data_IF_751723445217
#
_entry.id   IF_751723445217
#
_cell.length_a   1.000
_cell.length_b   1.000
_cell.length_c   1.000
_cell.angle_alpha   90.00
_cell.angle_beta   90.00
_cell.angle_gamma   90.00
#
_symmetry.space_group_name_H-M   'P 1'
#
loop_
_entity.id
_entity.type
_entity.pdbx_description
1 polymer ?
#
# COMPACT_ATOMS: atom_id res chain seq x y z
N UNK A 1 -5.88 -33.66 30.00
CA UNK A 1 -7.65 -32.85 29.55
C UNK A 1 -6.63 -31.69 29.01
N UNK A 2 -8.28 -31.53 27.96
CA UNK A 2 -7.78 -31.09 26.23
C UNK A 2 -8.65 -29.52 26.83
N UNK A 3 -7.67 -28.24 27.38
CA UNK A 3 -8.48 -26.97 27.00
C UNK A 3 -8.60 -26.55 25.93
N UNK A 4 -10.05 -25.94 25.41
CA UNK A 4 -10.53 -25.33 24.68
C UNK A 4 -10.14 -23.67 25.50
N UNK A 5 -9.38 -23.43 24.49
CA UNK A 5 -9.59 -21.58 25.19
C UNK A 5 -10.07 -21.14 24.12
N UNK A 6 -10.69 -20.32 23.78
CA UNK A 6 -11.29 -20.10 22.67
C UNK A 6 -11.13 -18.74 22.19
N UNK A 7 -11.44 -18.86 20.59
CA UNK A 7 -10.99 -17.34 19.93
C UNK A 7 -12.20 -16.31 20.08
N UNK A 8 -11.80 -15.71 20.96
CA UNK A 8 -12.30 -14.24 21.25
C UNK A 8 -12.21 -13.71 19.89
N UNK A 9 -12.60 -13.17 19.46
CA UNK A 9 -13.06 -12.57 18.03
C UNK A 9 -13.75 -11.11 18.66
N UNK A 10 -12.24 -10.45 18.80
CA UNK A 10 -12.41 -8.73 19.19
C UNK A 10 -12.93 -8.29 17.80
N UNK A 11 -13.80 -7.79 17.50
CA UNK A 11 -14.91 -6.71 16.36
C UNK A 11 -13.67 -5.87 16.61
N UNK A 12 -12.60 -5.17 16.47
CA UNK A 12 -12.07 -3.88 16.72
C UNK A 12 -12.87 -2.99 15.47
N UNK A 13 -13.68 -1.62 16.22
CA UNK A 13 -14.44 -0.76 14.95
C UNK A 13 -13.25 0.34 14.92
N UNK A 14 -12.29 -0.09 14.41
CA UNK A 14 -11.14 1.02 14.32
C UNK A 14 -12.12 2.01 13.46
N UNK A 15 -12.57 3.33 13.74
CA UNK A 15 -12.78 4.21 12.62
C UNK A 15 -11.50 4.86 12.46
N UNK A 16 -11.07 4.57 11.30
CA UNK A 16 -9.50 5.55 10.27
C UNK A 16 -10.62 6.08 9.50
N UNK A 17 -10.07 7.38 10.24
CA UNK A 17 -9.81 8.90 9.49
C UNK A 17 -8.90 9.04 8.32
N UNK A 18 -8.70 8.80 7.14
CA UNK A 18 -7.86 8.48 6.48
C UNK A 18 -7.56 10.31 5.71
N UNK A 19 -7.10 11.17 5.90
CA UNK A 19 -6.81 12.20 5.04
C UNK A 19 -5.20 12.32 4.35
N UNK A 20 -4.92 12.33 3.31
CA UNK A 20 -3.92 12.13 2.29
C UNK A 20 -2.90 11.12 2.74
N UNK A 21 -1.99 11.98 3.85
CA UNK A 21 -1.19 11.76 4.17
C UNK A 21 -0.49 11.26 5.60
N UNK A 22 -1.96 10.96 6.35
CA UNK A 22 -2.19 10.99 7.64
C UNK A 22 -3.49 9.71 8.06
N UNK A 23 -3.11 8.92 8.72
CA UNK A 23 -4.24 7.77 9.08
C UNK A 23 -4.18 8.09 10.95
N UNK A 24 -5.90 8.10 11.43
CA UNK A 24 -5.74 7.90 12.57
C UNK A 24 -6.58 6.78 13.22
N UNK A 25 -6.27 6.19 14.10
CA UNK A 25 -6.63 4.71 14.27
C UNK A 25 -6.44 5.05 15.73
N UNK A 26 -8.30 4.93 16.47
CA UNK A 26 -8.29 4.88 18.11
C UNK A 26 -8.08 3.35 18.27
N UNK A 27 -7.11 3.06 19.53
CA UNK A 27 -6.75 1.85 19.83
C UNK A 27 -7.10 1.70 21.81
N UNK A 28 -7.22 0.42 22.08
CA UNK A 28 -7.71 0.63 23.65
C UNK A 28 -6.35 0.57 23.92
N UNK A 29 -6.00 0.34 25.13
CA UNK A 29 -4.23 1.14 25.46
C UNK A 29 -3.28 -0.09 25.53
N UNK A 30 -4.37 -1.18 25.85
CA UNK A 30 -3.44 -2.93 25.76
C UNK A 30 -2.82 -3.06 24.51
N UNK A 31 -3.45 -2.52 23.29
CA UNK A 31 -2.99 -2.92 21.83
C UNK A 31 -1.93 -1.53 21.21
N UNK A 32 -2.46 -0.76 22.16
CA UNK A 32 -1.35 1.06 21.52
C UNK A 32 0.42 0.49 22.45
N UNK A 33 -0.07 -0.24 23.68
CA UNK A 33 1.27 -0.42 24.43
C UNK A 33 2.22 -1.36 23.67
N UNK A 34 1.90 -1.80 22.00
CA UNK A 34 2.34 -2.57 21.28
C UNK A 34 3.28 -1.80 19.81
N UNK A 35 3.04 -0.56 20.22
CA UNK A 35 2.87 -0.30 18.37
C UNK A 35 4.46 0.60 19.18
N UNK A 36 5.23 0.35 17.93
CA UNK A 36 6.59 1.51 17.98
C UNK A 36 6.41 3.37 17.54
N UNK A 37 6.50 3.83 18.43
CA UNK A 37 7.02 5.20 18.16
C UNK A 37 7.60 6.12 17.08
N UNK A 38 8.09 6.89 16.69
CA UNK A 38 8.84 7.47 16.01
C UNK A 38 9.01 7.23 14.41
N UNK A 39 9.91 7.56 13.85
CA UNK A 39 10.50 7.45 12.25
C UNK A 39 10.60 6.07 11.57
N UNK A 40 9.47 5.77 10.76
CA UNK A 40 9.78 4.09 10.60
C UNK A 40 9.34 4.05 8.75
N UNK A 41 10.14 4.04 7.95
CA UNK A 41 9.77 3.55 6.55
C UNK A 41 9.38 4.60 6.10
N UNK A 42 9.98 5.72 6.35
CA UNK A 42 9.40 7.60 5.97
C UNK A 42 7.50 7.60 6.45
N UNK A 43 7.56 6.94 7.28
CA UNK A 43 6.16 7.28 8.50
C UNK A 43 6.44 7.87 9.70
N UNK A 44 5.91 8.50 10.18
CA UNK A 44 6.11 9.21 11.15
C UNK A 44 5.01 8.81 12.67
N UNK A 45 5.25 7.78 13.75
CA UNK A 45 4.35 7.20 14.12
C UNK A 45 3.96 8.15 15.56
N UNK A 46 3.07 8.58 15.78
CA UNK A 46 2.69 9.82 17.44
C UNK A 46 1.45 8.62 17.72
N UNK A 47 1.61 9.14 19.15
CA UNK A 47 0.20 8.34 20.00
C UNK A 47 0.00 9.80 21.22
N UNK A 48 -1.01 9.64 21.16
CA UNK A 48 -1.79 10.35 21.66
C UNK A 48 -2.79 10.16 23.01
N UNK A 49 -2.81 9.83 24.35
CA UNK A 49 -3.92 9.40 25.17
C UNK A 49 -5.19 10.12 24.83
N UNK A 50 -6.16 8.92 25.07
CA UNK A 50 -7.44 9.33 25.13
C UNK A 50 -8.30 9.10 26.00
N UNK A 51 -9.39 9.39 26.77
CA UNK A 51 -10.35 9.02 27.66
C UNK A 51 -9.91 7.10 28.07
N UNK A 52 -10.59 6.72 27.04
CA UNK A 52 -10.58 5.37 26.79
C UNK A 52 -9.98 4.56 25.98
N UNK A 53 -8.56 5.01 25.76
CA UNK A 53 -7.55 4.46 24.97
C UNK A 53 -6.32 5.49 24.32
N UNK A 54 -6.09 4.97 23.56
CA UNK A 54 -4.76 6.08 22.58
C UNK A 54 -5.24 6.26 21.25
N UNK A 55 -5.32 7.63 20.76
CA UNK A 55 -5.26 7.71 19.55
C UNK A 55 -3.59 7.35 18.88
N UNK A 56 -3.51 6.35 17.56
CA UNK A 56 -2.31 6.19 16.78
C UNK A 56 -2.37 6.91 15.70
N UNK A 57 -1.62 8.17 15.60
CA UNK A 57 -1.45 9.39 14.09
C UNK A 57 -0.02 8.38 13.70
N UNK A 58 -0.42 8.08 12.19
CA UNK A 58 0.74 7.27 11.61
C UNK A 58 0.46 8.04 9.99
N UNK A 59 1.70 9.23 9.99
CA UNK A 59 1.52 10.94 9.29
C UNK A 59 2.69 10.31 8.04
N UNK A 60 2.55 10.79 6.88
CA UNK A 60 3.67 10.72 6.21
C UNK A 60 3.97 11.96 5.41
N UNK A 61 5.11 12.68 5.86
CA UNK A 61 5.59 14.10 5.16
C UNK A 61 6.00 13.98 4.12
N UNK A 62 5.14 14.41 2.81
CA UNK A 62 5.26 13.95 1.66
C UNK A 62 6.34 15.52 1.08
N UNK A 63 7.05 15.39 0.57
CA UNK A 63 7.53 16.63 0.02
C UNK A 63 7.57 16.07 -1.98
N UNK A 64 7.45 17.50 -2.39
CA UNK A 64 7.24 17.26 -3.77
C UNK A 64 8.71 17.32 -4.40
N UNK A 65 8.91 16.32 -5.53
CA UNK A 65 10.16 16.66 -6.21
C UNK A 65 10.17 17.96 -6.79
N UNK A 66 11.16 18.60 -6.86
CA UNK A 66 10.85 20.15 -7.50
C UNK A 66 11.51 19.76 -9.27
N UNK A 67 12.39 18.41 -9.44
CA UNK A 67 12.12 17.84 -10.92
C UNK A 67 11.79 16.22 -10.85
N UNK A 68 10.91 15.54 -11.45
CA UNK A 68 10.61 14.13 -11.34
C UNK A 68 12.05 13.86 -12.08
N UNK A 69 12.14 12.19 -11.08
CA UNK A 69 13.47 11.77 -11.66
C UNK A 69 13.23 11.05 -12.90
N UNK A 70 14.56 10.84 -13.25
CA UNK A 70 14.21 9.95 -14.43
C UNK A 70 14.47 8.37 -14.09
N UNK A 71 13.05 7.94 -15.27
CA UNK A 71 13.00 5.96 -14.73
C UNK A 71 14.02 5.18 -15.28
N UNK A 72 14.73 4.06 -14.53
CA UNK A 72 14.19 3.72 -13.38
C UNK A 72 14.80 4.52 -12.46
N UNK A 73 14.43 4.50 -11.30
CA UNK A 73 14.48 5.12 -10.05
C UNK A 73 16.46 5.02 -9.86
N UNK A 74 17.63 5.51 -8.98
CA UNK A 74 18.34 5.13 -8.93
C UNK A 74 18.33 4.85 -7.39
N UNK A 75 19.00 3.55 -7.31
CA UNK A 75 18.98 2.99 -5.76
C UNK A 75 17.28 2.66 -5.60
N UNK A 76 16.77 2.03 -6.00
CA UNK A 76 15.31 2.07 -5.89
C UNK A 76 15.19 0.29 -5.06
N UNK A 77 15.75 -0.61 -5.19
CA UNK A 77 16.42 -1.59 -3.64
C UNK A 77 16.81 -0.95 -2.93
N UNK A 78 17.18 0.12 -2.13
CA UNK A 78 17.28 0.41 -0.88
C UNK A 78 15.63 0.80 -0.80
N UNK A 79 15.41 0.96 -1.20
CA UNK A 79 13.91 1.68 -0.68
C UNK A 79 12.33 0.80 -0.31
N UNK A 80 12.23 0.47 0.85
CA UNK A 80 10.93 -0.03 1.35
C UNK A 80 11.53 -1.52 1.79
N UNK A 81 10.51 -2.28 2.24
CA UNK A 81 10.66 -4.00 2.60
C UNK A 81 11.04 -4.60 1.44
N UNK A 82 12.09 -5.21 1.08
CA UNK A 82 12.58 -5.94 -0.27
C UNK A 82 11.33 -7.60 -0.35
N UNK A 83 10.84 -7.90 1.08
CA UNK A 83 10.06 -8.67 0.60
C UNK A 83 8.66 -8.22 -0.15
N UNK A 84 8.04 -7.54 0.48
CA UNK A 84 6.70 -6.18 0.48
C UNK A 84 6.55 -6.30 -0.86
N UNK A 85 7.96 -5.71 -1.77
CA UNK A 85 8.15 -5.51 -3.38
C UNK A 85 8.69 -6.33 -4.37
N UNK A 86 8.68 -7.56 -3.58
CA UNK A 86 8.84 -8.64 -4.55
C UNK A 86 7.93 -9.00 -5.59
N UNK A 87 8.21 -8.99 -6.52
CA UNK A 87 7.11 -9.58 -7.73
C UNK A 87 7.80 -10.35 -8.02
N UNK A 88 6.85 -11.82 -8.49
CA UNK A 88 6.76 -12.95 -8.88
C UNK A 88 7.55 -13.48 -9.89
N UNK A 89 8.19 -13.73 -10.37
CA UNK A 89 8.94 -13.84 -11.59
C UNK A 89 8.33 -14.79 -12.59
N UNK A 90 7.02 -14.97 -12.51
CA UNK A 90 5.94 -15.27 -13.33
C UNK A 90 5.23 -14.06 -13.82
N UNK A 91 5.03 -13.21 -13.06
CA UNK A 91 4.72 -12.21 -13.38
C UNK A 91 4.87 -11.01 -14.23
N UNK A 92 4.20 -11.04 -15.53
CA UNK A 92 4.52 -10.03 -16.77
C UNK A 92 3.80 -8.62 -17.09
N UNK A 93 4.27 -7.76 -17.67
CA UNK A 93 3.86 -6.43 -17.90
C UNK A 93 2.73 -7.37 -19.00
N UNK A 94 1.74 -6.61 -19.32
CA UNK A 94 0.52 -6.50 -20.01
C UNK A 94 1.43 -6.40 -21.41
N UNK A 95 0.60 -6.39 -22.73
CA UNK A 95 1.32 -6.56 -24.05
C UNK A 95 1.11 -4.96 -24.11
N UNK A 96 0.06 -4.24 -23.69
CA UNK A 96 -0.39 -2.85 -23.70
C UNK A 96 0.63 -1.97 -23.10
N UNK A 97 1.67 -2.58 -22.52
CA UNK A 97 2.35 -1.46 -20.98
C UNK A 97 4.09 -2.44 -21.60
N UNK A 98 3.85 -3.28 -22.67
CA UNK A 98 5.44 -3.73 -23.33
C UNK A 98 6.38 -2.26 -23.72
N UNK A 99 6.10 -1.61 -23.93
CA UNK A 99 6.65 -0.10 -24.58
C UNK A 99 7.20 0.76 -23.61
N UNK A 100 6.49 0.79 -22.37
CA UNK A 100 7.45 0.85 -20.89
C UNK A 100 8.41 0.17 -20.74
N UNK A 101 8.51 -0.92 -20.94
CA UNK A 101 10.00 -1.66 -20.05
C UNK A 101 11.55 -1.36 -21.06
N UNK A 102 11.42 -0.19 -22.13
CA UNK A 102 12.82 0.15 -22.88
C UNK A 102 12.88 1.51 -22.93
N UNK A 103 12.61 2.34 -22.17
CA UNK A 103 12.01 3.89 -22.72
C UNK A 103 12.60 4.54 -21.34
N UNK A 104 13.76 5.04 -21.83
CA UNK A 104 14.55 6.29 -20.47
C UNK A 104 12.85 7.36 -20.36
N UNK A 105 12.86 7.80 -19.63
CA UNK A 105 11.74 8.63 -19.43
C UNK A 105 11.83 9.60 -18.06
N UNK A 106 10.82 10.84 -17.76
CA UNK A 106 10.20 10.42 -16.25
C UNK A 106 9.60 9.56 -15.26
N UNK A 107 10.03 9.64 -14.07
CA UNK A 107 9.50 8.58 -13.39
C UNK A 107 7.87 9.08 -13.16
N UNK A 108 7.36 10.44 -13.08
CA UNK A 108 5.93 10.69 -13.35
C UNK A 108 5.14 10.48 -14.75
N UNK A 109 6.02 10.74 -15.65
CA UNK A 109 5.15 10.06 -17.05
C UNK A 109 4.85 8.68 -16.88
N UNK A 110 5.92 7.77 -16.45
CA UNK A 110 5.47 6.49 -16.17
C UNK A 110 4.63 6.26 -15.10
N UNK A 111 4.48 6.52 -13.66
CA UNK A 111 3.48 6.00 -12.87
C UNK A 111 2.07 6.47 -13.41
N UNK A 112 2.07 8.04 -14.22
CA UNK A 112 0.42 8.09 -14.86
C UNK A 112 0.14 6.84 -16.01
N UNK A 113 0.68 7.08 -16.61
CA UNK A 113 0.96 5.73 -17.74
C UNK A 113 0.03 4.59 -16.82
N UNK A 114 0.66 4.17 -15.99
CA UNK A 114 0.44 2.54 -15.35
C UNK A 114 -0.54 2.66 -14.90
N UNK A 115 -1.09 3.83 -13.54
CA UNK A 115 -2.51 4.29 -12.84
C UNK A 115 -3.20 4.21 -13.91
N UNK A 116 -3.07 5.16 -15.51
CA UNK A 116 -4.12 5.35 -16.35
C UNK A 116 -4.46 3.67 -16.52
N UNK A 117 -3.96 3.09 -16.74
CA UNK A 117 -3.69 1.42 -17.12
C UNK A 117 -4.50 0.80 -16.03
N UNK A 118 -4.18 0.98 -14.93
CA UNK A 118 -4.76 0.11 -14.08
C UNK A 118 -6.17 0.65 -13.44
N UNK A 119 -6.63 1.78 -13.78
CA UNK A 119 -7.70 3.08 -13.66
C UNK A 119 -8.68 2.00 -14.75
N UNK A 120 -8.34 2.14 -15.81
CA UNK A 120 -8.87 1.45 -17.10
C UNK A 120 -9.18 -0.35 -16.80
N UNK A 121 -8.04 -0.97 -16.76
CA UNK A 121 -8.34 -2.05 -16.83
C UNK A 121 -8.72 -2.86 -15.50
N UNK A 122 -9.01 -1.91 -14.40
CA UNK A 122 -9.22 -2.45 -13.17
C UNK A 122 -10.48 -1.82 -12.81
N UNK A 123 -12.23 -2.56 -12.75
CA UNK A 123 -12.97 -1.53 -11.41
C UNK A 123 -12.73 -1.69 -10.34
N UNK A 124 -12.97 -0.73 -9.72
CA UNK A 124 -13.10 -0.34 -8.15
C UNK A 124 -14.80 -0.99 -7.93
N UNK A 125 -14.18 -2.24 -7.25
CA UNK A 125 -15.19 -2.76 -6.29
C UNK A 125 -14.85 -3.13 -4.69
N UNK A 126 -15.49 -1.87 -3.91
CA UNK A 126 -15.15 -2.08 -2.22
C UNK A 126 -15.62 -3.25 -1.72
N UNK A 127 -16.71 -4.17 -1.82
CA UNK A 127 -16.66 -5.45 -1.75
C UNK A 127 -16.32 -6.82 -2.55
N UNK A 128 -15.24 -6.71 -3.16
CA UNK A 128 -14.34 -7.57 -3.79
C UNK A 128 -14.02 -8.13 -2.41
N UNK A 129 -14.56 -9.49 -2.51
CA UNK A 129 -13.82 -10.87 -1.42
C UNK A 129 -12.34 -11.23 -1.90
N UNK A 130 -11.99 -10.97 -3.18
CA UNK A 130 -11.09 -11.61 -3.59
C UNK A 130 -9.44 -11.48 -3.53
N UNK A 131 -8.44 -12.29 -3.42
CA UNK A 131 -7.00 -11.58 -3.51
C UNK A 131 -6.84 -10.48 -3.73
N UNK A 132 -5.95 -9.29 -3.18
CA UNK A 132 -5.93 -7.96 -3.81
C UNK A 132 -4.27 -8.12 -4.03
N UNK A 133 -3.71 -9.23 -4.53
CA UNK A 133 -2.13 -9.20 -4.88
C UNK A 133 -2.69 -8.87 -7.00
N UNK A 134 -1.26 -7.96 -7.09
CA UNK A 134 -1.45 -7.54 -8.50
C UNK A 134 -1.97 -8.35 -9.34
N UNK A 135 -1.41 -9.52 -9.40
CA UNK A 135 -1.66 -10.87 -10.38
C UNK A 135 -3.00 -11.14 -10.18
N UNK A 136 -3.54 -11.70 -9.11
CA UNK A 136 -5.14 -12.18 -8.92
C UNK A 136 -5.76 -10.39 -9.72
N UNK A 137 -5.68 -9.50 -9.54
CA UNK A 137 -6.94 -8.44 -9.55
C UNK A 137 -6.52 -8.02 -11.23
N UNK A 138 -5.31 -8.49 -11.97
CA UNK A 138 -4.98 -7.85 -13.61
C UNK A 138 -5.71 -8.99 -13.71
N UNK A 139 -6.03 -10.34 -13.75
CA UNK A 139 -6.46 -11.20 -13.99
C UNK A 139 -7.90 -11.10 -14.09
N UNK A 140 -8.66 -10.71 -13.00
CA UNK A 140 -10.16 -10.66 -12.59
C UNK A 140 -10.63 -9.00 -13.11
N UNK A 141 -9.97 -8.41 -13.25
CA UNK A 141 -10.43 -6.84 -14.01
C UNK A 141 -11.12 -5.88 -12.72
N UNK A 142 -10.92 -7.02 -11.77
CA UNK A 142 -11.80 -6.04 -10.44
C UNK A 142 -11.03 -5.92 -9.07
N UNK A 143 -10.98 -4.95 -8.07
CA UNK A 143 -10.31 -5.12 -7.01
C UNK A 143 -10.75 -3.66 -5.92
N UNK A 144 -10.68 -3.80 -5.45
CA UNK A 144 -10.40 -2.89 -3.87
C UNK A 144 -8.99 -1.40 -4.37
N UNK A 145 -9.30 -0.15 -3.60
CA UNK A 145 -8.47 0.26 -4.09
C UNK A 145 -7.29 -0.27 -3.55
N UNK A 146 -6.09 -0.77 -2.56
CA UNK A 146 -5.33 -1.36 -2.03
C UNK A 146 -4.92 -2.75 -3.72
N UNK A 147 -6.43 -3.86 -4.10
CA UNK A 147 -5.69 -4.33 -5.32
C UNK A 147 -5.36 -3.14 -6.09
N UNK A 148 -6.04 -2.42 -6.88
CA UNK A 148 -5.56 -1.07 -7.57
C UNK A 148 -3.95 -0.93 -7.57
N UNK A 149 -3.86 -0.08 -6.41
CA UNK A 149 -2.53 -0.08 -5.53
C UNK A 149 -1.59 -1.13 -6.15
N UNK A 150 -1.49 -2.48 -5.41
CA UNK A 150 -0.55 -3.72 -6.08
C UNK A 150 -0.72 -3.64 -7.19
N UNK A 151 -1.71 -3.50 -8.14
CA UNK A 151 -1.75 -3.92 -9.65
C UNK A 151 -0.38 -2.87 -10.11
N UNK A 152 -0.29 -1.57 -9.44
CA UNK A 152 0.27 -0.39 -10.10
C UNK A 152 1.72 -0.49 -9.53
N UNK A 153 2.36 -0.88 -8.48
CA UNK A 153 3.10 -1.15 -7.92
C UNK A 153 4.08 -2.45 -8.53
N UNK A 154 3.65 -3.76 -9.21
CA UNK A 154 3.25 -4.89 -9.81
C UNK A 154 4.16 -4.48 -10.91
N UNK A 155 3.29 -3.53 -11.91
CA UNK A 155 3.46 -3.37 -13.13
C UNK A 155 4.18 -2.17 -12.96
N UNK A 156 5.20 -1.09 -12.09
CA UNK A 156 6.00 -0.36 -11.95
C UNK A 156 7.44 -1.21 -12.11
N UNK A 157 7.12 -2.52 -11.45
CA UNK A 157 8.58 -3.37 -10.93
C UNK A 157 8.76 -4.49 -11.80
N UNK A 158 7.56 -4.51 -13.41
CA UNK A 158 7.88 -6.01 -13.72
C UNK A 158 8.21 -5.49 -15.20
#
# INVERSE_FOLDING_TARGET
MRFAAGVVALTLFAAAGARGDEARIALPTALAARVETGRRCGLEVGLEPLPDGVLVTVSRTVHPFAVAPAYPLPHAAACGDAEALAVPASFRLPPELRWLAGRPGSAAARLVSVVTYVSQAVALDDRDGGAQDAASVLARGRGRCSGRANAAVGLLRG
#
